data_IF_246880515412
#
_entry.id   IF_246880515412
#
_cell.length_a   1.000
_cell.length_b   1.000
_cell.length_c   1.000
_cell.angle_alpha   90.00
_cell.angle_beta   90.00
_cell.angle_gamma   90.00
#
_symmetry.space_group_name_H-M   'P 1'
#
loop_
_entity.id
_entity.type
_entity.pdbx_description
1 polymer ?
#
# COMPACT_ATOMS: atom_id res chain seq x y z
N UNK A 1 48.55 -27.01 3.21
CA UNK A 1 48.91 -25.43 3.01
C UNK A 1 47.57 -24.35 2.96
N UNK A 2 46.73 -24.16 3.86
CA UNK A 2 45.19 -24.07 4.24
C UNK A 2 44.84 -22.84 2.76
N UNK A 3 43.75 -23.60 2.41
CA UNK A 3 42.98 -22.88 1.00
C UNK A 3 42.92 -20.98 1.85
N UNK A 4 43.45 -20.43 0.41
CA UNK A 4 43.89 -18.90 0.37
C UNK A 4 42.61 -18.59 -0.31
N UNK A 5 42.23 -16.96 0.13
CA UNK A 5 41.20 -15.95 -0.66
C UNK A 5 42.30 -15.95 -1.96
N UNK A 6 42.12 -15.94 -3.12
CA UNK A 6 42.69 -15.47 -4.26
C UNK A 6 42.27 -14.56 -5.27
N UNK A 7 40.82 -14.10 -5.19
CA UNK A 7 40.39 -12.96 -5.91
C UNK A 7 38.39 -12.65 -5.02
N UNK A 8 38.44 -11.40 -5.32
CA UNK A 8 36.82 -11.36 -5.64
C UNK A 8 36.32 -10.30 -5.96
N UNK A 9 35.57 -10.38 -6.94
CA UNK A 9 35.28 -9.78 -8.13
C UNK A 9 33.31 -9.67 -7.76
N UNK A 10 33.13 -8.17 -7.88
CA UNK A 10 31.56 -7.71 -8.09
C UNK A 10 31.33 -6.83 -9.51
N UNK A 11 30.38 -7.63 -10.03
CA UNK A 11 29.82 -6.75 -11.31
C UNK A 11 28.33 -6.94 -10.87
N UNK A 12 28.56 -5.59 -11.60
CA UNK A 12 26.56 -5.26 -11.96
C UNK A 12 26.07 -5.73 -13.33
N UNK A 13 25.01 -6.24 -12.82
CA UNK A 13 24.85 -6.53 -14.96
C UNK A 13 22.86 -6.48 -15.01
N UNK A 14 22.55 -6.79 -16.10
CA UNK A 14 21.08 -6.14 -15.96
C UNK A 14 20.31 -7.21 -15.64
N UNK A 15 20.37 -8.00 -14.94
CA UNK A 15 20.03 -8.88 -14.37
C UNK A 15 20.03 -9.03 -12.52
N UNK A 16 21.09 -8.39 -12.34
CA UNK A 16 21.23 -7.52 -10.41
C UNK A 16 22.85 -7.56 -10.39
N UNK A 17 23.14 -7.95 -8.89
CA UNK A 17 24.51 -7.98 -8.47
C UNK A 17 25.11 -9.73 -8.93
N UNK A 18 26.17 -9.86 -9.68
CA UNK A 18 26.68 -11.26 -9.42
C UNK A 18 27.75 -10.44 -8.99
N UNK A 19 28.80 -11.81 -7.43
CA UNK A 19 29.55 -11.92 -6.97
C UNK A 19 30.21 -13.21 -6.90
N UNK A 20 31.75 -12.96 -7.19
CA UNK A 20 32.62 -14.39 -7.46
C UNK A 20 33.66 -14.11 -6.48
N UNK A 21 34.06 -14.94 -5.63
CA UNK A 21 34.97 -15.65 -5.08
C UNK A 21 35.82 -16.57 -5.45
N UNK A 22 37.40 -16.39 -5.74
CA UNK A 22 38.19 -17.83 -6.01
C UNK A 22 38.81 -18.00 -4.83
N UNK A 23 39.17 -19.45 -4.66
CA UNK A 23 39.76 -19.84 -3.70
C UNK A 23 40.57 -20.48 -3.89
N UNK A 24 42.15 -20.69 -3.77
CA UNK A 24 43.83 -21.15 -3.76
C UNK A 24 43.76 -21.96 -3.11
N UNK A 25 44.62 -23.44 -3.37
CA UNK A 25 45.22 -24.47 -2.46
C UNK A 25 45.81 -25.25 -3.08
N UNK A 26 46.53 -26.66 -2.02
CA UNK A 26 46.57 -27.52 -2.44
C UNK A 26 45.11 -28.59 -3.09
N UNK A 27 45.56 -29.47 -4.07
CA UNK A 27 44.45 -30.41 -4.88
C UNK A 27 43.42 -30.95 -3.89
N UNK A 28 44.07 -31.75 -2.96
CA UNK A 28 42.90 -32.50 -1.85
C UNK A 28 41.96 -31.17 -0.91
N UNK A 29 43.06 -30.16 -0.40
CA UNK A 29 42.25 -29.22 0.19
C UNK A 29 40.96 -28.53 -0.77
N UNK A 30 41.15 -28.06 -2.11
CA UNK A 30 40.39 -27.48 -2.80
C UNK A 30 39.16 -28.79 -3.28
N UNK A 31 39.35 -29.99 -3.55
CA UNK A 31 38.26 -30.89 -4.01
C UNK A 31 37.97 -31.31 -2.43
N UNK A 32 37.92 -31.25 -0.98
CA UNK A 32 37.41 -31.01 0.10
C UNK A 32 36.32 -29.94 0.33
N UNK A 33 37.09 -28.75 -0.35
CA UNK A 33 35.95 -27.50 -0.39
C UNK A 33 34.96 -27.81 -1.18
N UNK A 34 35.29 -27.84 -2.70
CA UNK A 34 34.39 -28.14 -3.82
C UNK A 34 33.30 -29.09 -3.34
N UNK A 35 33.61 -30.19 -2.48
CA UNK A 35 32.47 -31.13 -2.42
C UNK A 35 31.27 -30.24 -1.46
N UNK A 36 32.22 -29.91 -0.27
CA UNK A 36 31.07 -29.00 0.61
C UNK A 36 30.28 -27.98 -0.14
N UNK A 37 30.06 -27.82 -1.52
CA UNK A 37 29.55 -26.32 -2.19
C UNK A 37 28.72 -27.10 -3.38
N UNK A 38 27.69 -26.81 -3.56
CA UNK A 38 27.10 -26.92 -4.44
C UNK A 38 25.43 -25.71 -4.84
N UNK A 39 24.78 -25.58 -6.04
CA UNK A 39 24.41 -24.70 -6.47
C UNK A 39 23.03 -24.84 -5.43
N UNK A 40 22.47 -23.48 -4.76
CA UNK A 40 21.17 -23.25 -4.01
C UNK A 40 21.15 -23.64 -2.85
N UNK A 41 23.15 -23.58 -2.35
CA UNK A 41 23.63 -23.47 -0.67
C UNK A 41 23.47 -21.62 -0.52
N UNK A 42 23.39 -21.60 0.74
CA UNK A 42 23.08 -20.49 1.55
C UNK A 42 24.65 -20.47 2.10
N UNK A 43 24.99 -19.06 1.88
CA UNK A 43 26.51 -18.62 2.50
C UNK A 43 26.53 -17.47 3.12
N UNK A 44 27.89 -17.05 3.54
CA UNK A 44 28.05 -15.68 4.52
C UNK A 44 27.83 -14.83 3.12
N UNK A 45 28.22 -15.57 1.75
CA UNK A 45 28.32 -14.52 0.38
C UNK A 45 27.40 -14.55 -0.28
N UNK A 46 26.24 -14.97 0.02
CA UNK A 46 24.74 -15.24 -0.93
C UNK A 46 24.67 -16.59 -1.13
N UNK A 47 23.45 -16.92 -2.08
CA UNK A 47 23.53 -17.91 -2.53
C UNK A 47 24.30 -18.51 -3.75
N UNK A 48 25.03 -19.60 -3.19
CA UNK A 48 25.77 -20.55 -4.62
C UNK A 48 24.93 -20.49 -6.13
N UNK A 49 25.17 -19.63 -6.78
CA UNK A 49 24.97 -20.05 -8.27
C UNK A 49 25.56 -20.49 -9.33
N UNK A 50 26.79 -21.12 -8.93
CA UNK A 50 28.14 -21.73 -9.58
C UNK A 50 29.07 -22.01 -8.88
N UNK A 51 29.96 -23.46 -9.06
CA UNK A 51 31.21 -23.58 -8.53
C UNK A 51 31.69 -24.64 -9.80
N UNK A 52 32.99 -24.01 -9.52
CA UNK A 52 33.73 -24.65 -10.63
C UNK A 52 35.11 -24.51 -10.01
N UNK A 53 35.75 -25.91 -10.19
CA UNK A 53 37.25 -26.29 -9.86
C UNK A 53 38.05 -26.31 -11.18
N UNK A 54 39.17 -25.75 -11.24
CA UNK A 54 40.53 -25.89 -12.02
C UNK A 54 41.64 -25.64 -11.67
N UNK A 55 42.70 -26.59 -12.53
CA UNK A 55 44.22 -26.13 -12.08
C UNK A 55 44.82 -24.67 -12.52
N UNK A 56 45.28 -23.97 -11.58
CA UNK A 56 45.50 -22.52 -11.69
C UNK A 56 47.25 -22.69 -12.02
N UNK A 57 48.13 -23.69 -11.93
CA UNK A 57 49.88 -23.90 -11.76
C UNK A 57 49.47 -25.67 -11.35
N UNK A 58 50.51 -26.17 -11.70
CA UNK A 58 51.11 -27.35 -11.45
C UNK A 58 50.61 -27.94 -10.00
N UNK A 59 51.12 -26.84 -8.97
CA UNK A 59 50.66 -27.38 -7.62
C UNK A 59 49.47 -26.04 -6.99
N UNK A 60 49.37 -25.77 -8.06
CA UNK A 60 48.08 -24.76 -6.81
C UNK A 60 46.62 -24.97 -7.83
N UNK A 61 45.52 -25.43 -7.13
CA UNK A 61 44.04 -25.68 -7.70
C UNK A 61 43.53 -24.58 -6.96
N UNK A 62 42.03 -24.03 -7.95
CA UNK A 62 41.47 -23.13 -7.90
C UNK A 62 40.31 -23.73 -8.01
N UNK A 63 39.41 -23.34 -6.63
CA UNK A 63 37.68 -23.24 -6.94
C UNK A 63 37.20 -21.56 -6.88
N UNK A 64 36.53 -21.54 -8.07
CA UNK A 64 35.78 -20.43 -8.23
C UNK A 64 34.28 -20.61 -7.75
N UNK A 65 33.87 -19.73 -6.56
CA UNK A 65 32.25 -19.65 -6.75
C UNK A 65 31.47 -18.44 -7.23
N UNK A 66 30.15 -18.63 -7.53
CA UNK A 66 29.73 -17.56 -7.85
C UNK A 66 28.41 -17.29 -6.88
N UNK A 67 27.91 -16.25 -6.56
CA UNK A 67 26.59 -16.50 -5.98
C UNK A 67 25.85 -15.15 -6.35
N UNK A 68 24.52 -15.25 -6.57
CA UNK A 68 23.56 -14.94 -7.01
C UNK A 68 23.17 -13.24 -5.68
N UNK A 69 22.71 -12.53 -5.53
CA UNK A 69 22.61 -11.94 -4.31
C UNK A 69 20.71 -11.30 -5.41
N UNK A 70 20.10 -11.98 -4.56
CA UNK A 70 18.54 -11.20 -4.69
C UNK A 70 19.10 -9.63 -3.47
N UNK A 71 18.77 -8.96 -4.26
CA UNK A 71 18.61 -7.24 -3.87
C UNK A 71 16.82 -7.27 -3.09
N UNK A 72 16.58 -7.33 -2.07
CA UNK A 72 16.39 -6.08 -1.68
C UNK A 72 16.31 -6.24 0.11
N UNK A 73 16.88 -4.92 0.86
CA UNK A 73 16.45 -4.99 2.50
C UNK A 73 15.74 -5.02 2.83
N UNK A 74 15.38 -5.71 3.94
CA UNK A 74 15.05 -5.62 5.40
C UNK A 74 13.06 -6.38 4.75
N UNK A 75 13.14 -7.73 5.27
CA UNK A 75 12.21 -8.47 5.98
C UNK A 75 12.33 -10.10 6.13
N UNK A 76 12.48 -10.21 7.22
CA UNK A 76 12.96 -11.09 8.29
C UNK A 76 11.74 -12.51 7.97
N UNK A 77 11.34 -13.17 6.92
CA UNK A 77 10.50 -14.01 7.23
C UNK A 77 10.67 -14.92 5.97
N UNK A 78 10.59 -16.29 5.84
CA UNK A 78 10.78 -17.28 5.21
C UNK A 78 10.10 -17.09 3.94
N UNK A 79 10.17 -16.84 2.54
CA UNK A 79 9.30 -16.59 1.31
C UNK A 79 8.96 -18.42 1.04
N UNK A 80 7.96 -18.65 1.42
CA UNK A 80 7.47 -19.64 0.83
C UNK A 80 7.15 -19.71 -0.48
N UNK A 81 8.21 -20.84 -1.63
CA UNK A 81 7.98 -20.61 -2.57
C UNK A 81 7.19 -22.11 -3.32
N UNK A 82 6.43 -22.15 -2.72
CA UNK A 82 4.91 -23.41 -3.27
C UNK A 82 4.84 -23.03 -4.79
N UNK A 83 4.13 -21.55 -4.94
CA UNK A 83 4.01 -21.12 -5.97
C UNK A 83 4.18 -19.73 -6.70
N UNK A 84 5.26 -19.59 -7.26
CA UNK A 84 5.69 -18.45 -8.33
C UNK A 84 5.68 -16.95 -7.74
N UNK A 85 6.94 -16.37 -8.33
CA UNK A 85 6.59 -14.69 -7.68
C UNK A 85 5.95 -14.22 -7.68
N UNK A 86 5.36 -13.46 -6.87
CA UNK A 86 4.23 -12.60 -6.59
C UNK A 86 5.01 -11.12 -7.15
N UNK A 87 4.24 -10.78 -7.84
CA UNK A 87 4.72 -9.26 -8.56
C UNK A 87 3.96 -8.39 -7.94
N UNK A 88 4.24 -7.23 -7.03
CA UNK A 88 3.33 -6.70 -6.75
C UNK A 88 3.78 -4.90 -7.25
N UNK A 89 2.36 -4.28 -7.88
CA UNK A 89 2.77 -3.04 -8.62
C UNK A 89 2.10 -2.20 -7.75
N UNK A 90 2.32 -1.07 -7.50
CA UNK A 90 1.74 0.24 -6.67
C UNK A 90 1.02 1.30 -7.63
N UNK A 91 0.59 1.81 -7.43
CA UNK A 91 -0.56 3.16 -8.32
C UNK A 91 -1.37 4.13 -7.20
N UNK A 92 -0.54 5.10 -7.19
CA UNK A 92 -1.48 5.98 -6.08
C UNK A 92 -2.62 6.95 -7.40
N UNK A 93 -3.46 7.66 -6.48
CA UNK A 93 -4.55 8.85 -7.10
C UNK A 93 -4.84 9.61 -6.42
N UNK A 94 -5.98 10.24 -6.68
CA UNK A 94 -6.16 11.14 -5.38
C UNK A 94 -7.95 11.07 -5.49
N UNK A 95 -8.25 10.94 -4.30
CA UNK A 95 -10.21 10.85 -4.14
C UNK A 95 -10.61 11.99 -3.45
N UNK A 96 -11.54 12.73 -4.04
CA UNK A 96 -12.23 14.00 -3.45
C UNK A 96 -13.24 13.75 -2.65
N UNK A 97 -13.24 13.69 -1.59
CA UNK A 97 -13.99 13.66 -0.78
C UNK A 97 -14.76 14.92 0.37
N UNK A 98 -16.18 14.81 0.35
CA UNK A 98 -17.03 15.88 1.07
C UNK A 98 -16.32 16.72 2.55
N UNK A 99 -16.23 17.75 2.36
CA UNK A 99 -15.37 18.35 3.30
C UNK A 99 -15.86 17.88 4.60
N UNK A 100 -17.15 17.76 4.99
CA UNK A 100 -17.69 17.31 6.01
C UNK A 100 -17.05 16.13 6.78
N UNK A 101 -16.36 15.38 5.81
CA UNK A 101 -16.12 13.66 5.61
C UNK A 101 -14.39 14.03 6.66
N UNK A 102 -13.81 15.26 6.60
CA UNK A 102 -12.93 15.62 7.36
C UNK A 102 -12.44 15.48 8.94
N UNK A 103 -11.52 14.89 9.22
CA UNK A 103 -11.26 14.08 11.19
C UNK A 103 -11.40 15.74 11.50
N UNK A 104 -11.48 16.66 11.16
CA UNK A 104 -11.12 18.26 11.81
C UNK A 104 -12.12 19.17 11.49
N UNK A 105 -13.25 18.54 10.65
CA UNK A 105 -14.15 19.42 10.39
C UNK A 105 -14.95 20.22 10.97
N UNK A 106 -15.07 21.39 10.65
CA UNK A 106 -16.17 22.32 11.45
C UNK A 106 -17.04 22.70 10.28
N UNK A 107 -18.16 22.96 10.90
CA UNK A 107 -19.56 23.50 10.25
C UNK A 107 -19.08 25.08 9.51
N UNK A 108 -18.42 26.27 10.55
CA UNK A 108 -18.35 27.06 9.70
C UNK A 108 -17.02 27.28 8.86
N UNK A 109 -16.91 26.19 8.19
CA UNK A 109 -15.43 25.98 7.37
C UNK A 109 -16.83 26.51 5.90
N UNK A 110 -17.88 25.55 5.64
CA UNK A 110 -18.50 25.80 4.42
C UNK A 110 -19.84 26.56 4.77
N UNK A 111 -20.31 26.86 6.11
CA UNK A 111 -21.72 27.36 6.58
C UNK A 111 -21.54 28.73 6.78
N UNK A 112 -22.27 29.76 6.11
CA UNK A 112 -22.76 30.72 7.22
C UNK A 112 -23.56 30.46 8.22
N UNK A 113 -22.93 31.27 9.20
CA UNK A 113 -23.61 31.42 10.46
C UNK A 113 -24.88 32.09 10.07
N UNK A 114 -26.35 32.62 10.29
CA UNK A 114 -27.53 33.17 10.55
C UNK A 114 -28.04 33.09 11.98
N UNK A 115 -28.71 34.67 12.34
CA UNK A 115 -29.02 35.07 13.46
C UNK A 115 -30.78 35.26 13.22
N UNK A 116 -31.88 35.27 14.26
CA UNK A 116 -32.89 35.56 14.36
C UNK A 116 -33.12 37.24 14.09
N UNK A 117 -33.66 37.85 13.75
CA UNK A 117 -33.60 39.42 14.11
C UNK A 117 -33.64 39.97 15.61
N UNK A 118 -32.54 40.70 15.50
CA UNK A 118 -32.17 41.50 16.75
C UNK A 118 -30.94 40.77 17.50
N UNK A 119 -30.86 39.50 16.92
CA UNK A 119 -29.42 38.94 17.43
C UNK A 119 -28.28 38.64 16.92
N UNK A 120 -27.23 39.46 17.18
CA UNK A 120 -25.97 40.25 17.00
C UNK A 120 -24.54 39.43 17.42
N UNK A 121 -24.77 38.61 18.79
CA UNK A 121 -24.05 37.87 19.79
C UNK A 121 -23.81 36.70 18.75
N UNK A 122 -22.26 36.36 18.85
CA UNK A 122 -21.86 35.23 18.13
C UNK A 122 -21.48 33.60 19.43
N UNK A 123 -22.18 33.27 19.03
CA UNK A 123 -22.45 32.02 19.91
C UNK A 123 -21.18 31.26 20.67
N UNK A 124 -20.53 30.75 21.23
CA UNK A 124 -19.10 30.20 21.67
C UNK A 124 -18.67 28.72 20.74
N UNK A 125 -20.10 28.32 20.39
CA UNK A 125 -19.51 27.45 19.59
C UNK A 125 -19.43 27.21 18.36
N UNK A 126 -19.88 28.80 17.74
CA UNK A 126 -19.46 28.62 15.94
C UNK A 126 -18.12 28.22 15.43
N UNK A 127 -17.43 28.62 16.34
CA UNK A 127 -15.49 28.14 15.76
C UNK A 127 -15.42 26.60 16.18
N UNK A 128 -16.40 25.74 16.78
CA UNK A 128 -16.14 24.92 17.16
C UNK A 128 -17.03 23.53 16.76
N UNK A 129 -18.28 23.78 16.35
CA UNK A 129 -19.29 23.21 15.84
C UNK A 129 -18.88 22.04 14.91
N UNK A 130 -18.96 20.98 14.70
CA UNK A 130 -18.31 19.66 13.66
C UNK A 130 -19.80 19.47 12.86
N UNK A 131 -21.27 19.83 13.54
CA UNK A 131 -22.29 19.41 12.64
C UNK A 131 -23.30 20.72 12.45
N UNK A 132 -24.08 20.67 11.67
CA UNK A 132 -25.09 21.40 11.28
C UNK A 132 -26.38 21.44 12.20
N UNK A 133 -26.68 20.38 12.76
CA UNK A 133 -27.82 20.54 13.92
C UNK A 133 -27.78 21.17 15.45
N UNK A 134 -28.37 22.29 15.46
CA UNK A 134 -28.78 23.63 16.32
C UNK A 134 -30.00 22.80 17.53
N UNK A 135 -29.87 22.87 18.70
CA UNK A 135 -30.53 22.25 20.03
C UNK A 135 -30.77 23.21 20.94
N UNK A 136 -31.74 22.91 21.21
CA UNK A 136 -32.52 23.44 22.77
C UNK A 136 -32.75 25.39 22.68
N UNK A 137 -32.45 25.96 23.37
CA UNK A 137 -32.50 27.52 23.25
C UNK A 137 -32.04 28.54 22.00
N UNK A 138 -30.77 27.82 21.39
CA UNK A 138 -30.02 28.29 20.31
C UNK A 138 -30.52 28.13 18.91
N UNK A 139 -31.59 27.32 18.89
CA UNK A 139 -32.50 26.31 17.21
C UNK A 139 -33.26 27.38 17.02
N UNK A 140 -34.35 28.40 17.74
CA UNK A 140 -34.73 29.49 18.09
C UNK A 140 -34.19 31.04 17.36
N UNK A 141 -32.48 30.42 17.78
CA UNK A 141 -31.57 32.38 17.71
C UNK A 141 -30.78 32.02 16.36
N UNK A 142 -30.55 31.07 15.69
CA UNK A 142 -29.42 30.21 14.82
C UNK A 142 -29.90 29.81 13.77
N UNK A 143 -29.32 29.59 12.67
CA UNK A 143 -29.28 28.22 11.72
C UNK A 143 -27.51 28.59 11.16
N UNK A 144 -27.46 27.30 10.43
CA UNK A 144 -26.51 27.40 9.83
C UNK A 144 -27.14 26.86 8.21
N UNK A 145 -26.51 27.86 7.33
CA UNK A 145 -26.94 27.87 5.70
C UNK A 145 -25.86 27.77 4.83
N UNK A 146 -25.57 26.82 3.91
CA UNK A 146 -24.85 27.06 2.52
C UNK A 146 -24.83 28.09 2.34
N UNK A 147 -26.03 28.91 1.42
CA UNK A 147 -26.56 29.86 1.30
C UNK A 147 -27.66 30.97 1.67
N UNK A 148 -27.32 32.01 1.37
CA UNK A 148 -27.65 32.98 2.19
C UNK A 148 -29.25 33.17 1.95
N UNK A 149 -29.39 33.07 1.04
CA UNK A 149 -30.32 32.84 0.05
C UNK A 149 -32.09 32.12 0.77
N UNK A 150 -31.37 31.23 1.74
CA UNK A 150 -32.37 29.80 2.20
C UNK A 150 -32.07 30.47 3.18
N UNK A 151 -31.92 31.61 4.05
CA UNK A 151 -31.80 32.17 5.48
C UNK A 151 -32.79 31.74 5.98
N UNK A 152 -33.80 31.25 7.11
CA UNK A 152 -35.27 30.25 7.52
C UNK A 152 -35.37 31.89 7.72
N UNK A 153 -36.81 32.46 7.73
CA UNK A 153 -37.80 33.18 8.40
C UNK A 153 -38.10 32.90 10.10
N UNK A 154 -38.26 34.10 10.79
CA UNK A 154 -38.84 33.82 11.72
C UNK A 154 -40.49 33.50 12.29
N UNK A 155 -41.40 33.33 13.04
CA UNK A 155 -42.14 33.45 13.29
C UNK A 155 -42.95 34.29 12.97
N UNK A 156 -42.66 35.88 13.06
CA UNK A 156 -42.82 37.21 12.60
C UNK A 156 -42.47 37.10 11.17
N UNK A 157 -42.35 36.35 10.54
CA UNK A 157 -42.03 36.59 8.78
C UNK A 157 -40.91 37.50 8.94
N UNK A 158 -39.66 37.67 9.42
CA UNK A 158 -38.95 38.08 9.30
C UNK A 158 -37.35 37.53 9.12
N UNK A 159 -36.86 37.91 7.80
CA UNK A 159 -35.44 36.56 7.93
C UNK A 159 -34.48 36.62 8.65
N UNK A 160 -33.56 35.77 8.76
CA UNK A 160 -32.86 35.87 9.53
C UNK A 160 -31.76 36.51 8.69
N UNK A 161 -30.64 36.91 9.31
CA UNK A 161 -29.46 37.63 8.60
C UNK A 161 -28.46 37.46 9.18
N UNK A 162 -27.51 37.81 8.23
CA UNK A 162 -25.98 36.65 8.34
C UNK A 162 -25.23 37.64 9.63
N UNK A 163 -24.29 36.38 10.35
CA UNK A 163 -23.79 37.23 11.38
C UNK A 163 -22.32 36.66 11.23
N UNK A 164 -22.06 35.13 10.03
CA UNK A 164 -20.58 34.65 10.05
C UNK A 164 -20.74 34.40 8.57
N UNK A 165 -19.77 34.59 7.68
CA UNK A 165 -19.50 34.29 6.57
C UNK A 165 -18.46 32.90 7.05
N UNK A 166 -18.84 32.08 6.54
CA UNK A 166 -17.87 30.64 6.33
C UNK A 166 -16.25 30.89 5.95
N UNK A 167 -15.48 30.06 6.67
CA UNK A 167 -13.59 30.36 6.75
C UNK A 167 -13.26 29.85 5.56
N UNK A 168 -13.87 29.00 4.70
CA UNK A 168 -13.50 28.50 3.49
C UNK A 168 -14.45 28.34 2.29
N UNK A 169 -14.58 29.78 2.30
CA UNK A 169 -16.04 30.04 0.87
C UNK A 169 -15.53 29.59 -0.11
N UNK A 170 -16.48 28.70 -0.57
CA UNK A 170 -16.30 27.52 -2.04
C UNK A 170 -15.65 26.14 -1.95
N UNK A 171 -14.93 25.84 -0.49
CA UNK A 171 -14.55 25.00 -0.41
C UNK A 171 -15.53 23.66 0.02
N UNK A 172 -16.13 22.69 -0.99
CA UNK A 172 -17.25 21.15 -0.57
C UNK A 172 -16.17 19.83 -0.55
N UNK A 173 -15.12 20.11 -1.34
CA UNK A 173 -14.46 18.36 -0.64
C UNK A 173 -12.43 19.00 -0.69
N UNK A 174 -12.51 17.44 -0.05
CA UNK A 174 -10.90 17.65 0.24
C UNK A 174 -10.36 16.42 -0.42
N UNK A 175 -9.03 16.24 -0.94
CA UNK A 175 -8.31 15.39 -1.74
C UNK A 175 -7.53 14.68 -0.51
N UNK A 176 -7.70 13.09 -0.63
CA UNK A 176 -6.97 12.12 -0.04
C UNK A 176 -6.28 11.38 -1.29
N UNK A 177 -5.13 11.54 -0.60
CA UNK A 177 -4.18 10.06 -1.25
C UNK A 177 -4.69 8.60 -1.38
N UNK A 178 -5.29 7.89 -2.60
CA UNK A 178 -5.70 6.69 -2.97
C UNK A 178 -4.43 5.71 -3.03
N UNK A 179 -4.21 4.55 -2.34
CA UNK A 179 -3.34 3.46 -3.10
C UNK A 179 -4.31 2.28 -3.39
N UNK A 180 -3.64 1.76 -4.63
CA UNK A 180 -3.80 0.74 -5.58
C UNK A 180 -3.11 -0.47 -5.31
N UNK A 181 -2.99 -1.18 -4.67
CA UNK A 181 -1.85 -2.57 -5.18
C UNK A 181 -2.04 -3.26 -6.22
N UNK A 182 -1.87 -4.00 -7.21
CA UNK A 182 -1.73 -5.20 -8.07
C UNK A 182 -1.17 -6.22 -8.27
N UNK A 183 -1.69 -6.82 -7.21
CA UNK A 183 -0.85 -8.66 -7.21
C UNK A 183 -0.64 -9.52 -8.33
N UNK A 184 -0.13 -9.92 -9.28
CA UNK A 184 -0.20 -10.89 -9.91
C UNK A 184 0.53 -12.46 -9.20
N UNK A 185 -0.44 -13.84 -9.65
CA UNK A 185 -0.43 -14.91 -9.11
C UNK A 185 -0.41 -15.64 -10.25
N UNK A 186 0.88 -16.72 -10.10
CA UNK A 186 0.68 -17.81 -10.90
C UNK A 186 0.21 -19.16 -10.35
N UNK A 187 -1.02 -18.98 -11.36
CA UNK A 187 -2.14 -20.42 -11.03
C UNK A 187 -1.63 -21.49 -11.90
N UNK A 188 -2.02 -22.59 -10.57
CA UNK A 188 -1.67 -24.35 -11.48
C UNK A 188 -2.73 -24.74 -12.33
N UNK A 189 -3.89 -23.89 -12.60
CA UNK A 189 -4.77 -24.35 -13.85
C UNK A 189 -5.61 -22.64 -13.80
N UNK A 190 -6.60 -22.93 -15.22
CA UNK A 190 -7.42 -21.69 -15.65
C UNK A 190 -8.53 -21.99 -14.07
N UNK A 191 -8.88 -22.80 -13.72
CA UNK A 191 -10.11 -22.90 -12.16
C UNK A 191 -9.60 -22.89 -11.14
N UNK A 192 -8.43 -22.88 -11.28
CA UNK A 192 -7.51 -22.44 -9.97
C UNK A 192 -7.36 -20.57 -9.91
N UNK A 193 -7.53 -20.03 -11.13
CA UNK A 193 -7.36 -18.73 -11.52
C UNK A 193 -8.58 -17.99 -10.98
N UNK A 194 -9.52 -19.02 -11.87
CA UNK A 194 -11.26 -18.24 -12.12
C UNK A 194 -11.38 -18.40 -10.34
N UNK A 195 -11.21 -19.40 -9.21
CA UNK A 195 -11.47 -19.75 -8.33
C UNK A 195 -11.07 -18.77 -7.37
N UNK A 196 -9.47 -18.08 -7.32
CA UNK A 196 -9.03 -17.12 -6.39
C UNK A 196 -9.87 -15.68 -7.10
N UNK A 197 -9.92 -15.05 -8.11
CA UNK A 197 -11.03 -14.26 -8.09
C UNK A 197 -11.92 -13.94 -7.66
N UNK A 198 -13.02 -14.87 -7.80
CA UNK A 198 -14.53 -14.88 -7.54
C UNK A 198 -14.68 -15.38 -5.90
N UNK A 199 -13.17 -15.57 -4.76
CA UNK A 199 -12.87 -15.28 -3.94
C UNK A 199 -13.07 -14.32 -3.39
N UNK A 200 -12.05 -13.50 -3.72
CA UNK A 200 -11.56 -11.89 -3.51
C UNK A 200 -12.20 -11.00 -4.34
N UNK A 201 -12.89 -10.98 -5.39
CA UNK A 201 -13.53 -9.27 -6.13
C UNK A 201 -14.28 -8.91 -5.51
N UNK A 202 -14.74 -7.62 -5.16
CA UNK A 202 -15.52 -6.82 -4.23
C UNK A 202 -15.87 -7.02 -3.24
N UNK A 203 -14.76 -7.31 -2.65
CA UNK A 203 -14.50 -8.01 -0.82
C UNK A 203 -13.50 -7.19 -0.22
N UNK A 204 -13.99 -6.99 0.98
CA UNK A 204 -13.04 -6.06 1.76
C UNK A 204 -11.73 -7.83 2.25
N UNK A 205 -10.51 -7.16 2.04
CA UNK A 205 -9.11 -7.95 2.61
C UNK A 205 -8.13 -7.41 2.52
N UNK A 206 -7.08 -7.84 2.15
CA UNK A 206 -5.77 -7.31 2.02
C UNK A 206 -5.01 -7.62 0.86
N UNK A 207 -4.04 -7.02 0.21
CA UNK A 207 -3.10 -7.34 -0.59
C UNK A 207 -2.15 -8.75 0.59
N UNK A 208 -1.37 -9.49 -0.41
CA UNK A 208 0.01 -9.83 0.44
C UNK A 208 0.79 -9.22 0.77
N UNK A 209 1.01 -8.14 0.05
CA UNK A 209 2.12 -7.46 0.41
C UNK A 209 1.66 -5.80 0.58
N UNK A 210 1.01 -4.90 1.46
CA UNK A 210 0.76 -3.46 1.42
C UNK A 210 1.50 -2.93 1.07
N UNK A 211 3.13 -3.39 0.77
CA UNK A 211 4.26 -2.25 0.68
C UNK A 211 4.40 -1.25 1.44
N UNK A 212 3.90 -1.33 3.02
CA UNK A 212 4.10 -0.44 4.10
C UNK A 212 3.25 0.29 4.20
N UNK A 213 2.09 0.37 3.53
CA UNK A 213 0.77 1.14 3.61
C UNK A 213 0.29 0.94 4.59
N UNK A 214 0.05 1.55 5.64
CA UNK A 214 -0.84 1.80 7.14
C UNK A 214 -2.06 2.79 6.92
N UNK A 215 -2.82 1.81 8.34
CA UNK A 215 -4.39 2.60 8.29
C UNK A 215 -5.39 2.13 7.54
N UNK A 216 -6.56 2.57 7.61
CA UNK A 216 -7.92 2.12 6.52
C UNK A 216 -8.13 0.72 6.43
N UNK A 217 -9.00 -0.02 5.60
CA UNK A 217 -9.19 -1.42 5.04
C UNK A 217 -8.86 -1.35 3.22
N UNK A 218 -8.56 -2.73 3.25
CA UNK A 218 -8.62 -2.50 1.54
C UNK A 218 -9.64 -3.00 1.14
N UNK A 219 -10.07 -3.47 -0.49
CA UNK A 219 -11.26 -4.21 -1.14
C UNK A 219 -10.45 -4.06 -2.38
N UNK A 220 -10.36 -5.66 -2.61
CA UNK A 220 -10.16 -5.70 -3.75
C UNK A 220 -11.80 -5.52 -4.95
N UNK A 221 -11.39 -4.43 -5.92
CA UNK A 221 -11.99 -4.04 -7.03
C UNK A 221 -11.73 -4.13 -8.15
N UNK A 222 -10.52 -4.31 -8.69
CA UNK A 222 -10.61 -5.15 -9.93
C UNK A 222 -10.00 -6.88 -9.92
N UNK A 223 -10.12 -7.59 -10.69
CA UNK A 223 -9.56 -8.82 -11.38
C UNK A 223 -8.90 -9.26 -12.61
N UNK A 224 -8.17 -9.52 -12.95
CA UNK A 224 -8.43 -10.58 -14.57
C UNK A 224 -7.90 -11.47 -14.13
N UNK A 225 -7.72 -12.64 -15.54
CA UNK A 225 -7.50 -13.99 -15.21
C UNK A 225 -6.50 -13.92 -16.58
N UNK A 226 -5.54 -14.44 -17.38
CA UNK A 226 -4.63 -14.73 -18.68
C UNK A 226 -3.70 -15.48 -18.57
N UNK A 227 -3.63 -15.97 -20.09
CA UNK A 227 -2.89 -16.74 -20.18
C UNK A 227 -1.36 -16.23 -20.41
N UNK A 228 -0.05 -16.35 -19.43
CA UNK A 228 1.23 -15.97 -20.23
C UNK A 228 2.25 -16.85 -20.86
N UNK A 229 1.21 -18.14 -21.85
CA UNK A 229 2.22 -18.13 -22.36
C UNK A 229 2.64 -19.54 -21.93
N UNK A 230 2.79 -19.80 -20.72
CA UNK A 230 3.22 -21.05 -19.80
C UNK A 230 2.84 -21.30 -18.40
N UNK A 231 1.76 -20.31 -18.12
CA UNK A 231 0.83 -20.51 -16.97
C UNK A 231 0.13 -19.54 -17.03
N UNK A 232 -1.33 -19.73 -16.21
CA UNK A 232 -2.18 -19.04 -15.94
C UNK A 232 -1.86 -18.18 -14.66
N UNK A 233 -2.07 -16.79 -15.15
CA UNK A 233 -2.14 -15.71 -14.01
C UNK A 233 -3.32 -14.91 -13.71
N UNK A 234 -3.60 -14.77 -12.64
CA UNK A 234 -4.52 -14.12 -11.65
C UNK A 234 -4.01 -12.63 -11.27
N UNK A 235 -4.57 -11.48 -11.65
CA UNK A 235 -4.29 -10.13 -11.19
C UNK A 235 -5.32 -10.14 -9.77
N UNK A 236 -4.87 -8.98 -8.58
CA UNK A 236 -6.18 -8.77 -7.97
C UNK A 236 -5.45 -7.03 -7.75
N UNK A 237 -6.19 -6.25 -7.92
CA UNK A 237 -6.23 -5.17 -7.69
C UNK A 237 -6.97 -4.56 -6.62
N UNK A 238 -6.22 -4.28 -5.37
CA UNK A 238 -6.79 -3.80 -3.75
C UNK A 238 -6.57 -2.37 -3.95
N UNK A 239 -8.19 -2.05 -3.85
CA UNK A 239 -8.08 -0.17 -3.82
C UNK A 239 -8.08 0.30 -1.68
N UNK A 240 -7.04 0.87 -1.07
CA UNK A 240 -7.30 1.31 0.10
C UNK A 240 -8.81 2.11 0.28
N UNK A 241 -8.74 2.31 0.96
CA UNK A 241 -10.17 3.21 1.96
C UNK A 241 -9.36 5.09 1.68
N UNK A 242 -10.20 5.54 1.54
CA UNK A 242 -9.99 7.03 1.85
C UNK A 242 -9.84 7.51 2.47
N UNK A 243 -10.05 6.92 4.06
CA UNK A 243 -10.31 7.24 5.13
C UNK A 243 -10.08 5.91 6.70
N UNK A 244 -10.01 6.26 7.72
CA UNK A 244 -10.12 5.12 8.76
C UNK A 244 -11.01 4.90 9.04
N UNK A 245 -12.07 5.35 8.50
CA UNK A 245 -13.99 4.42 8.70
C UNK A 245 -14.03 3.12 8.16
N UNK A 246 -13.06 2.99 7.07
CA UNK A 246 -12.60 1.60 6.22
C UNK A 246 -13.51 1.57 5.00
N UNK A 247 -13.24 0.79 4.38
CA UNK A 247 -14.59 0.17 3.14
C UNK A 247 -16.39 0.00 4.09
N UNK A 248 -17.17 0.26 3.54
CA UNK A 248 -18.32 -0.28 4.71
C UNK A 248 -18.49 -2.16 4.29
N UNK A 249 -18.48 -2.04 5.68
CA UNK A 249 -18.55 -3.84 5.81
C UNK A 249 -19.94 -4.36 5.54
N UNK A 250 -20.84 -3.24 5.52
CA UNK A 250 -22.36 -4.02 5.47
C UNK A 250 -22.77 -4.74 4.02
N UNK A 251 -22.18 -3.39 3.20
CA UNK A 251 -22.25 -3.57 1.75
C UNK A 251 -21.07 -4.50 1.12
N UNK A 252 -19.70 -4.41 1.89
CA UNK A 252 -18.55 -5.25 1.07
C UNK A 252 -17.83 -6.51 2.04
N UNK A 253 -18.73 -6.36 3.17
CA UNK A 253 -18.24 -7.83 4.27
C UNK A 253 -18.07 -9.06 3.58
N UNK A 254 -17.71 -10.15 4.19
CA UNK A 254 -18.07 -11.36 4.01
C UNK A 254 -19.65 -11.64 3.82
N UNK A 255 -20.16 -12.10 2.94
CA UNK A 255 -21.59 -12.89 2.95
C UNK A 255 -21.28 -13.89 3.90
N UNK A 256 -22.12 -14.00 5.41
CA UNK A 256 -22.62 -15.11 6.13
C UNK A 256 -22.08 -16.03 5.52
#
# INVERSE_FOLDING_TARGET
MGVKLGSRNKERNDSGISSSVTMTGAKEEIETLYAGLFPGMSTENGKVSAVRMFQESPLIWACEIRYASDFDGNDTSEPNTAYGQKSAQLSGSMLSLPLEAHPKYRTCWNYYLVAAPGISSVPSWWATAREDGISGNDADKYAWVKELASAPVDKSGKRYRRLKSPLKPGVDSFDVAVYSITETVRCRSCNAAGALVANKLNKVGQPTYSLGIIGGDWKCDNANVFWGGKAWFATLTWTRSGNSKGWDKDLYGAEL
#
